data_IF_278885216133
#
_entry.id   IF_278885216133
#
_cell.length_a   1.000
_cell.length_b   1.000
_cell.length_c   1.000
_cell.angle_alpha   90.00
_cell.angle_beta   90.00
_cell.angle_gamma   90.00
#
_symmetry.space_group_name_H-M   'P 1'
#
loop_
_entity.id
_entity.type
_entity.pdbx_description
1 polymer ?
#
# COMPACT_ATOMS: atom_id res chain seq x y z
N UNK A 1 67.31 28.28 46.29
CA UNK A 1 66.24 27.71 44.95
C UNK A 1 64.97 28.34 44.36
N UNK A 2 65.03 29.36 43.92
CA UNK A 2 64.35 29.97 42.88
C UNK A 2 63.90 29.14 41.63
N UNK A 3 62.67 28.87 41.21
CA UNK A 3 61.56 28.57 40.35
C UNK A 3 60.18 28.35 40.52
N UNK A 4 59.15 29.30 40.73
CA UNK A 4 59.07 29.73 38.82
C UNK A 4 57.94 28.69 38.14
N UNK A 5 57.34 29.63 37.90
CA UNK A 5 56.20 29.08 36.67
C UNK A 5 55.18 28.38 36.59
N UNK A 6 53.64 28.87 37.45
CA UNK A 6 53.03 29.48 36.25
C UNK A 6 51.72 28.11 35.01
N UNK A 7 50.68 28.50 35.41
CA UNK A 7 49.45 28.13 34.03
C UNK A 7 49.02 26.86 34.04
N UNK A 8 47.33 26.47 34.43
CA UNK A 8 46.46 26.61 34.05
C UNK A 8 45.15 26.12 34.11
N UNK A 9 44.48 26.97 34.79
CA UNK A 9 42.97 27.12 34.08
C UNK A 9 42.18 25.33 34.35
N UNK A 10 41.21 25.44 35.32
CA UNK A 10 40.76 24.39 34.80
C UNK A 10 39.22 25.00 34.51
N UNK A 11 38.82 24.72 33.59
CA UNK A 11 38.32 25.08 32.77
C UNK A 11 37.19 24.48 32.91
N UNK A 12 35.88 24.95 33.20
CA UNK A 12 34.45 24.73 32.93
C UNK A 12 34.23 23.55 31.81
N UNK A 13 33.98 22.24 32.07
CA UNK A 13 33.27 21.32 31.35
C UNK A 13 31.94 21.52 31.41
N UNK A 14 31.37 22.45 30.75
CA UNK A 14 29.95 22.69 29.96
C UNK A 14 29.78 21.21 29.44
N UNK A 15 28.95 20.51 30.05
CA UNK A 15 27.91 19.26 29.57
C UNK A 15 27.04 19.86 29.04
N UNK A 16 27.44 20.22 27.59
CA UNK A 16 26.36 20.40 26.59
C UNK A 16 25.47 19.46 26.18
N UNK A 17 24.45 19.20 27.34
CA UNK A 17 23.39 18.37 26.69
C UNK A 17 22.73 18.88 25.48
N UNK A 18 23.08 17.74 24.18
CA UNK A 18 22.91 17.70 23.03
C UNK A 18 21.30 17.44 22.86
N UNK A 19 20.09 18.27 23.28
CA UNK A 19 18.63 18.40 22.64
C UNK A 19 18.90 18.03 21.55
N UNK A 20 18.93 16.37 21.03
CA UNK A 20 18.00 15.79 19.83
C UNK A 20 16.42 16.22 20.05
N UNK A 21 16.21 17.51 19.65
CA UNK A 21 14.74 17.68 19.03
C UNK A 21 14.37 16.43 18.19
N UNK A 22 13.69 15.42 18.85
CA UNK A 22 12.86 14.78 17.85
C UNK A 22 11.59 15.55 17.31
N UNK A 23 12.36 15.94 15.52
CA UNK A 23 10.79 16.25 15.17
C UNK A 23 9.70 15.27 14.97
N UNK A 24 8.71 15.53 16.14
CA UNK A 24 7.67 15.21 15.57
C UNK A 24 7.08 15.47 14.65
N UNK A 25 7.28 14.86 13.38
CA UNK A 25 6.58 14.49 12.01
C UNK A 25 4.93 15.02 12.33
N UNK A 26 5.07 16.46 11.56
CA UNK A 26 3.46 16.81 11.62
C UNK A 26 2.53 15.55 11.49
N UNK A 27 1.44 15.42 11.68
CA UNK A 27 0.62 14.34 11.35
C UNK A 27 0.48 14.52 9.43
N UNK A 28 0.90 13.92 8.46
CA UNK A 28 0.08 14.15 7.42
C UNK A 28 -0.76 14.16 7.42
N UNK A 29 -1.20 16.03 6.76
CA UNK A 29 -2.44 16.02 5.71
C UNK A 29 -3.26 15.49 5.63
N UNK A 30 -3.93 14.55 6.15
CA UNK A 30 -4.81 13.49 5.49
C UNK A 30 -6.06 13.92 5.09
N UNK A 31 -6.47 13.63 4.18
CA UNK A 31 -8.24 13.88 3.73
C UNK A 31 -8.76 12.38 3.81
N UNK A 32 -9.88 12.36 4.51
CA UNK A 32 -10.65 11.33 5.02
C UNK A 32 -12.12 11.67 4.37
N UNK A 33 -12.03 10.07 3.80
CA UNK A 33 -13.84 9.55 3.32
C UNK A 33 -14.01 8.45 4.12
N UNK A 34 -15.16 8.88 4.95
CA UNK A 34 -16.19 8.33 5.56
C UNK A 34 -17.63 7.74 4.87
N UNK A 35 -17.80 6.67 5.14
CA UNK A 35 -19.24 6.22 4.87
C UNK A 35 -19.53 4.50 5.81
N UNK A 36 -20.58 5.12 6.24
CA UNK A 36 -21.35 3.76 6.48
C UNK A 36 -20.84 2.75 7.77
N UNK A 37 -20.03 3.38 9.03
CA UNK A 37 -18.87 2.84 9.96
C UNK A 37 -17.58 2.63 9.62
N UNK A 38 -16.89 3.17 7.96
CA UNK A 38 -15.35 2.91 7.52
C UNK A 38 -14.92 4.28 7.22
N UNK A 39 -13.42 4.29 7.41
CA UNK A 39 -13.18 5.29 6.84
C UNK A 39 -12.05 4.78 6.23
N UNK A 40 -11.58 5.59 5.71
CA UNK A 40 -10.29 5.61 4.37
C UNK A 40 -9.50 7.16 4.80
N UNK A 41 -8.16 7.07 5.13
CA UNK A 41 -7.27 8.04 5.46
C UNK A 41 -6.55 8.25 4.47
N UNK A 42 -6.10 9.24 3.76
CA UNK A 42 -4.78 9.24 2.36
C UNK A 42 -4.24 10.50 3.06
N UNK A 43 -3.11 10.41 2.24
CA UNK A 43 -2.04 12.13 2.70
C UNK A 43 -2.86 12.73 1.25
N UNK A 44 -2.61 13.53 1.89
CA UNK A 44 -3.16 15.11 1.04
C UNK A 44 -1.50 15.41 0.15
N UNK A 45 -0.75 15.49 0.27
CA UNK A 45 0.47 15.52 0.11
C UNK A 45 1.52 14.43 -0.24
N UNK A 46 2.48 14.61 -1.41
CA UNK A 46 3.40 13.62 -1.41
C UNK A 46 4.53 13.34 -0.61
N UNK A 47 4.68 12.19 -0.13
CA UNK A 47 3.90 10.98 -1.19
C UNK A 47 2.42 10.78 -0.88
N UNK A 48 1.84 10.88 -2.15
CA UNK A 48 0.74 10.64 -1.89
C UNK A 48 0.11 8.45 -1.97
N UNK A 49 -0.72 8.22 -0.96
CA UNK A 49 -1.44 7.11 -0.59
C UNK A 49 -1.94 6.73 0.68
N UNK A 50 -2.85 5.57 0.80
CA UNK A 50 -2.85 5.29 1.66
C UNK A 50 -2.38 5.60 2.65
N UNK A 51 -3.16 5.98 4.23
CA UNK A 51 -2.07 5.88 5.09
C UNK A 51 -2.84 4.86 6.56
N UNK A 52 -4.49 4.52 6.55
CA UNK A 52 -5.10 4.29 7.20
C UNK A 52 -7.08 3.66 6.62
N UNK A 53 -6.82 2.62 7.10
CA UNK A 53 -8.07 2.37 7.47
C UNK A 53 -8.94 1.74 8.37
N UNK A 54 -10.11 2.32 8.88
CA UNK A 54 -11.10 2.12 9.86
C UNK A 54 -12.08 2.15 10.40
N UNK A 55 -12.33 1.17 11.47
CA UNK A 55 -13.92 0.81 11.67
C UNK A 55 -14.57 1.82 11.97
N UNK A 56 -14.70 3.17 11.25
CA UNK A 56 -15.07 4.36 11.73
C UNK A 56 -13.75 5.71 12.30
N UNK A 57 -13.97 6.79 12.30
CA UNK A 57 -13.11 8.04 11.99
C UNK A 57 -12.31 7.76 13.13
N UNK A 58 -13.02 7.50 14.57
CA UNK A 58 -12.01 6.98 15.55
C UNK A 58 -11.35 5.96 16.13
N UNK A 59 -11.73 4.85 15.42
CA UNK A 59 -11.06 3.79 15.55
C UNK A 59 -9.34 3.78 15.22
N UNK A 60 -8.90 2.87 15.74
CA UNK A 60 -7.57 2.16 15.59
C UNK A 60 -7.51 2.02 14.11
N UNK A 61 -6.37 2.21 13.52
CA UNK A 61 -6.23 1.69 12.18
C UNK A 61 -6.07 0.55 12.18
N UNK A 62 -6.75 -0.54 11.16
CA UNK A 62 -6.72 -1.60 10.45
C UNK A 62 -5.86 -2.42 9.91
N UNK A 63 -4.74 -3.10 10.31
CA UNK A 63 -3.68 -4.01 9.94
C UNK A 63 -2.59 -2.66 8.94
N UNK A 64 -2.73 -1.33 9.07
CA UNK A 64 -1.86 -0.85 9.13
C UNK A 64 -0.92 -0.07 9.71
N UNK A 65 -0.19 0.65 9.68
CA UNK A 65 0.53 1.32 10.77
C UNK A 65 0.09 2.81 11.08
N UNK A 66 -0.59 3.65 10.39
CA UNK A 66 -1.75 5.46 10.01
C UNK A 66 -0.42 5.52 10.16
N UNK A 67 0.87 5.50 10.46
CA UNK A 67 2.05 6.39 10.52
C UNK A 67 2.78 6.73 8.85
N UNK A 68 2.65 5.78 8.17
CA UNK A 68 3.05 5.84 6.78
C UNK A 68 2.37 5.44 5.32
N UNK A 69 2.73 6.14 4.27
CA UNK A 69 2.01 6.26 3.69
C UNK A 69 2.68 5.16 2.78
N UNK A 70 1.14 4.20 2.34
CA UNK A 70 1.57 3.36 1.37
C UNK A 70 2.04 3.24 -0.09
N UNK A 71 2.28 2.47 -0.82
CA UNK A 71 2.57 2.07 -1.73
C UNK A 71 1.24 1.54 -2.24
N UNK A 72 0.06 2.64 -2.68
CA UNK A 72 -1.08 2.77 -3.18
C UNK A 72 -1.49 1.60 -4.50
N UNK A 73 -0.38 1.93 -5.28
CA UNK A 73 -0.36 1.31 -7.04
C UNK A 73 1.68 0.83 -6.88
N UNK A 74 1.69 -0.02 -8.11
CA UNK A 74 2.44 -0.81 -8.63
C UNK A 74 1.95 -0.78 -9.96
N UNK A 75 2.66 -0.49 -11.03
CA UNK A 75 2.87 -0.72 -12.56
C UNK A 75 3.77 -1.63 -12.58
N UNK A 76 3.58 -2.88 -13.44
CA UNK A 76 4.91 -3.47 -13.99
C UNK A 76 4.47 -3.39 -15.46
N UNK A 77 5.75 -3.33 -15.90
CA UNK A 77 5.71 -2.60 -17.79
C UNK A 77 7.27 -3.44 -17.91
N UNK A 78 7.01 -3.52 -19.60
CA UNK A 78 7.83 -3.81 -20.61
C UNK A 78 8.62 -2.43 -21.48
N UNK A 79 9.47 -2.09 -21.60
CA UNK A 79 9.80 -0.89 -22.17
C UNK A 79 10.24 -1.69 -24.25
N UNK A 80 10.21 -0.93 -24.89
CA UNK A 80 10.38 -1.32 -26.04
C UNK A 80 11.74 -2.55 -26.38
N UNK A 81 12.64 -1.62 -25.67
CA UNK A 81 14.07 -2.93 -25.57
C UNK A 81 13.90 -4.61 -25.04
N UNK A 82 12.37 -4.69 -24.32
CA UNK A 82 12.19 -5.64 -23.68
C UNK A 82 12.36 -5.99 -21.89
N UNK A 83 12.98 -4.45 -21.60
CA UNK A 83 13.52 -4.98 -19.91
C UNK A 83 12.06 -4.33 -19.74
N UNK A 84 11.81 -5.10 -17.92
CA UNK A 84 10.52 -5.22 -17.01
C UNK A 84 11.40 -3.45 -16.30
N UNK A 85 10.09 -2.70 -16.72
CA UNK A 85 10.12 -1.79 -15.49
C UNK A 85 9.09 -1.47 -14.11
N UNK A 86 9.57 -1.06 -13.12
CA UNK A 86 8.26 -1.45 -12.59
C UNK A 86 8.49 0.71 -11.72
N UNK A 87 6.91 0.94 -11.70
CA UNK A 87 5.91 2.35 -11.13
C UNK A 87 5.75 2.15 -10.17
N UNK A 88 6.26 2.54 -8.92
CA UNK A 88 5.27 3.09 -7.87
C UNK A 88 5.59 4.52 -7.15
N UNK A 89 4.80 5.13 -6.54
CA UNK A 89 4.32 6.68 -6.24
C UNK A 89 5.60 6.96 -5.14
N UNK A 90 5.72 6.07 -4.42
CA UNK A 90 5.79 6.61 -2.95
C UNK A 90 7.86 5.89 -3.36
N UNK A 91 8.64 5.12 -4.29
CA UNK A 91 9.84 5.07 -4.85
C UNK A 91 10.12 6.39 -5.82
N UNK A 92 9.28 6.44 -6.51
CA UNK A 92 9.01 7.80 -7.79
C UNK A 92 9.29 9.15 -6.92
N UNK A 93 8.91 9.15 -5.84
CA UNK A 93 8.53 10.16 -4.90
C UNK A 93 7.34 10.98 -5.57
N UNK A 94 6.44 10.61 -6.88
CA UNK A 94 5.50 11.22 -7.56
C UNK A 94 4.80 12.43 -6.79
N UNK A 95 4.46 13.51 -7.39
CA UNK A 95 3.62 14.72 -6.85
C UNK A 95 2.50 14.15 -7.35
N UNK A 96 1.32 15.21 -7.14
CA UNK A 96 0.14 15.02 -7.87
C UNK A 96 -0.86 15.80 -6.35
N UNK A 97 -2.28 15.80 -6.87
CA UNK A 97 -3.31 15.85 -6.12
C UNK A 97 -4.67 14.72 -5.30
N UNK A 98 -5.13 15.62 -4.78
CA UNK A 98 -6.32 14.54 -3.74
C UNK A 98 -7.30 15.04 -3.80
N UNK A 99 -8.50 14.80 -4.15
CA UNK A 99 -9.59 15.41 -4.21
C UNK A 99 -11.09 15.06 -3.83
N UNK A 100 -11.81 15.69 -2.79
CA UNK A 100 -12.83 15.08 -2.19
C UNK A 100 -13.86 15.68 -2.60
N UNK A 101 -14.84 15.15 -3.01
CA UNK A 101 -15.96 15.28 -3.68
C UNK A 101 -17.02 14.54 -4.02
N UNK A 102 -18.60 15.48 -3.66
CA UNK A 102 -19.55 13.81 -3.92
C UNK A 102 -19.88 12.36 -2.84
N UNK A 103 -18.82 12.54 -2.13
CA UNK A 103 -18.46 11.32 -1.18
C UNK A 103 -17.51 10.50 -2.22
N UNK A 104 -16.87 10.88 -3.09
CA UNK A 104 -15.23 10.10 -3.95
C UNK A 104 -14.77 11.15 -3.36
N UNK A 105 -13.55 10.08 -2.95
CA UNK A 105 -12.10 10.50 -3.06
C UNK A 105 -11.39 10.32 -3.87
N UNK A 106 -10.78 11.11 -4.81
CA UNK A 106 -9.96 10.81 -5.87
C UNK A 106 -8.27 11.43 -5.80
N UNK A 107 -7.04 10.05 -5.88
CA UNK A 107 -5.63 10.47 -6.18
C UNK A 107 -5.54 10.42 -7.44
N UNK A 108 -5.07 11.86 -7.82
CA UNK A 108 -4.45 11.64 -8.94
C UNK A 108 -2.67 12.35 -8.67
N UNK A 109 -1.89 11.79 -9.73
CA UNK A 109 -1.06 11.45 -9.28
C UNK A 109 -0.22 12.16 -10.77
N UNK A 110 0.70 13.23 -10.58
CA UNK A 110 1.48 13.73 -11.62
C UNK A 110 1.74 12.39 -12.49
N UNK A 111 2.09 12.95 -14.14
CA UNK A 111 2.42 11.76 -14.77
C UNK A 111 4.21 11.57 -14.42
N UNK A 112 4.41 10.16 -14.41
CA UNK A 112 5.96 9.71 -14.07
C UNK A 112 6.48 9.63 -16.08
N UNK A 113 7.46 9.56 -16.32
CA UNK A 113 8.53 9.63 -17.33
C UNK A 113 8.83 8.32 -16.91
N UNK A 114 8.47 7.39 -18.70
CA UNK A 114 8.86 6.09 -18.62
C UNK A 114 9.45 6.18 -20.48
N UNK A 115 10.17 5.16 -21.01
CA UNK A 115 10.36 4.97 -22.13
C UNK A 115 9.60 5.20 -23.12
N UNK A 116 10.04 6.17 -24.36
CA UNK A 116 8.82 6.61 -25.58
C UNK A 116 7.64 7.31 -24.94
N UNK A 117 7.62 7.54 -23.75
CA UNK A 117 6.93 8.93 -22.95
C UNK A 117 6.39 8.62 -21.51
N UNK A 118 5.11 9.07 -21.43
CA UNK A 118 4.43 9.40 -19.88
C UNK A 118 3.57 8.52 -19.59
N UNK A 119 3.16 7.87 -17.97
CA UNK A 119 2.12 7.25 -17.68
C UNK A 119 1.35 8.36 -16.36
N UNK A 120 0.75 7.91 -16.29
CA UNK A 120 -0.28 9.02 -15.67
C UNK A 120 -1.30 7.81 -14.53
N UNK A 121 -1.34 7.93 -13.16
CA UNK A 121 -2.13 7.24 -12.67
C UNK A 121 -3.48 7.69 -11.72
N UNK A 122 -4.48 7.39 -12.05
CA UNK A 122 -5.71 7.91 -10.66
C UNK A 122 -5.76 7.09 -9.95
N UNK A 123 -6.85 7.17 -9.02
CA UNK A 123 -7.28 6.32 -8.01
C UNK A 123 -8.53 6.65 -7.33
N UNK A 124 -9.46 6.41 -7.50
CA UNK A 124 -10.57 6.30 -6.83
C UNK A 124 -11.57 5.71 -5.84
N UNK A 125 -12.07 6.32 -4.71
CA UNK A 125 -12.70 5.75 -3.71
C UNK A 125 -14.07 6.19 -3.55
N UNK A 126 -15.38 5.08 -3.34
CA UNK A 126 -17.10 5.52 -3.24
C UNK A 126 -17.05 4.71 -1.80
N UNK A 127 -17.47 5.32 -0.86
CA UNK A 127 -18.37 4.15 0.32
C UNK A 127 -19.38 3.89 -0.47
N UNK A 128 -20.02 2.23 -0.16
CA UNK A 128 -21.41 1.83 -0.57
C UNK A 128 -22.59 3.23 0.64
N UNK A 129 -23.62 3.12 0.40
CA UNK A 129 -24.93 4.00 0.94
C UNK A 129 -25.26 3.63 1.88
N UNK A 130 -25.67 2.23 1.54
CA UNK A 130 -26.24 1.28 2.54
C UNK A 130 -25.23 0.50 3.98
N UNK A 131 -23.99 0.42 3.44
CA UNK A 131 -22.86 -1.02 3.64
C UNK A 131 -21.45 -0.28 4.34
N UNK A 132 -20.74 -1.36 5.52
CA UNK A 132 -19.66 -0.70 5.62
C UNK A 132 -18.45 -1.06 4.50
N UNK A 133 -18.88 -0.70 3.33
CA UNK A 133 -18.18 -0.83 2.24
C UNK A 133 -17.16 0.04 1.58
N UNK A 134 -16.33 0.23 0.68
CA UNK A 134 -15.43 1.32 0.47
C UNK A 134 -15.14 0.31 -0.98
N UNK A 135 -15.61 1.27 -2.07
CA UNK A 135 -15.03 0.84 -3.55
C UNK A 135 -13.84 1.47 -3.77
N UNK A 136 -12.98 0.58 -4.68
CA UNK A 136 -11.80 1.47 -4.77
C UNK A 136 -11.76 0.97 -6.00
N UNK A 137 -10.96 2.03 -7.50
CA UNK A 137 -11.22 1.84 -8.80
C UNK A 137 -9.43 2.61 -9.46
N UNK A 138 -9.00 1.67 -10.25
CA UNK A 138 -7.72 2.80 -10.52
C UNK A 138 -7.99 3.09 -12.20
N UNK A 139 -6.87 3.90 -12.88
CA UNK A 139 -7.17 4.26 -14.13
C UNK A 139 -5.17 4.87 -14.49
N UNK A 140 -4.94 4.25 -15.43
CA UNK A 140 -3.83 4.11 -15.82
C UNK A 140 -4.17 4.87 -17.50
N UNK A 141 -3.45 6.09 -17.77
CA UNK A 141 -3.58 6.99 -19.07
C UNK A 141 -1.81 6.46 -19.25
N UNK A 142 -1.77 5.54 -20.08
CA UNK A 142 -0.59 5.02 -20.99
C UNK A 142 -0.15 5.90 -22.15
N UNK A 143 0.21 6.55 -22.17
CA UNK A 143 1.04 7.42 -23.56
C UNK A 143 2.58 7.48 -23.69
N UNK A 144 3.01 5.95 -23.80
CA UNK A 144 4.46 5.92 -23.82
C UNK A 144 4.10 4.64 -24.69
N UNK A 145 5.79 4.31 -25.06
CA UNK A 145 6.03 2.97 -25.84
C UNK A 145 5.77 1.99 -25.08
N UNK A 146 5.74 1.89 -23.60
CA UNK A 146 5.76 0.71 -22.80
C UNK A 146 4.46 0.11 -22.82
N UNK A 147 4.52 -1.57 -22.34
CA UNK A 147 3.75 -2.48 -22.70
C UNK A 147 3.39 -2.54 -20.76
N UNK A 148 1.95 -2.45 -20.54
CA UNK A 148 1.43 -2.86 -19.30
C UNK A 148 1.15 -4.25 -18.80
N UNK A 149 1.87 -5.32 -18.47
CA UNK A 149 2.13 -6.22 -17.84
C UNK A 149 1.20 -6.48 -16.41
N UNK A 150 1.20 -5.55 -15.72
CA UNK A 150 0.42 -5.80 -14.45
C UNK A 150 0.41 -4.41 -13.51
N UNK A 151 -1.11 -4.39 -13.41
CA UNK A 151 -1.49 -3.03 -12.39
C UNK A 151 -1.88 -3.84 -11.13
N UNK A 152 -0.98 -2.74 -9.92
CA UNK A 152 -1.18 -3.44 -8.87
C UNK A 152 -2.18 -2.52 -8.29
N UNK A 153 -3.50 -3.29 -7.51
CA UNK A 153 -4.18 -1.87 -6.62
C UNK A 153 -5.32 -2.72 -6.09
N UNK A 154 -5.98 -2.31 -4.90
CA UNK A 154 -4.74 -1.48 -3.80
C UNK A 154 -3.30 -2.22 -3.60
N UNK A 155 -2.87 -1.61 -3.12
CA UNK A 155 -1.30 -2.45 -2.73
C UNK A 155 -1.22 -1.48 -1.22
N UNK A 156 -1.13 -2.58 -0.18
CA UNK A 156 -0.98 -2.16 0.90
C UNK A 156 -0.11 -2.82 1.89
N UNK A 157 0.47 -1.99 2.97
CA UNK A 157 1.65 -3.37 3.94
C UNK A 157 0.80 -3.47 5.25
N UNK A 158 0.62 -4.69 5.54
CA UNK A 158 -0.06 -4.94 6.40
C UNK A 158 0.29 -5.21 7.43
N UNK A 159 0.15 -4.91 8.85
CA UNK A 159 1.09 -4.98 9.88
C UNK A 159 0.10 -5.30 11.02
N UNK A 160 0.48 -6.11 12.28
CA UNK A 160 -0.22 -6.33 13.16
C UNK A 160 -0.63 -5.52 13.95
N UNK A 161 -2.34 -5.06 14.03
CA UNK A 161 -2.77 -3.70 14.41
C UNK A 161 -3.98 -3.92 14.56
N UNK A 162 -4.97 -3.46 15.19
CA UNK A 162 -4.56 -3.15 16.71
C UNK A 162 -4.16 -4.27 17.47
N UNK A 163 -4.55 -5.94 17.26
CA UNK A 163 -4.28 -6.31 18.17
C UNK A 163 -3.00 -7.55 17.92
N UNK A 164 -2.14 -7.98 18.94
CA UNK A 164 -0.81 -9.02 18.68
C UNK A 164 -1.57 -9.47 17.72
N UNK A 165 0.04 -10.39 16.78
CA UNK A 165 0.13 -11.14 15.72
C UNK A 165 -0.28 -12.40 15.85
N UNK A 166 0.00 -12.88 17.27
CA UNK A 166 -0.97 -14.13 17.51
C UNK A 166 -2.64 -14.01 17.53
N UNK A 167 -3.04 -13.17 17.62
CA UNK A 167 -4.32 -13.04 17.53
C UNK A 167 -5.36 -12.80 16.08
N UNK A 168 -4.25 -12.87 14.94
CA UNK A 168 -4.50 -12.35 13.85
C UNK A 168 -4.64 -13.55 12.85
N UNK A 169 -5.53 -14.19 12.31
CA UNK A 169 -6.00 -14.77 11.41
C UNK A 169 -5.90 -13.99 9.58
N UNK A 170 -5.38 -14.86 8.91
CA UNK A 170 -5.29 -14.48 7.40
C UNK A 170 -6.48 -15.55 6.62
N UNK A 171 -7.17 -15.34 6.27
CA UNK A 171 -7.65 -16.15 5.09
C UNK A 171 -7.52 -15.71 3.26
N UNK A 172 -7.55 -16.59 2.84
CA UNK A 172 -7.04 -16.76 1.40
C UNK A 172 -7.50 -17.75 0.77
N UNK A 173 -7.88 -17.18 -0.41
CA UNK A 173 -8.71 -18.21 -1.56
C UNK A 173 -7.69 -18.89 -2.44
N UNK A 174 -6.83 -20.00 -1.77
CA UNK A 174 -5.87 -20.82 -2.41
C UNK A 174 -6.32 -21.98 -2.22
N UNK A 175 -6.66 -22.76 -3.42
CA UNK A 175 -7.67 -23.92 -3.77
C UNK A 175 -8.83 -23.99 -2.59
N UNK A 176 -9.29 -24.95 -1.65
CA UNK A 176 -10.60 -25.01 -1.21
C UNK A 176 -10.35 -23.89 -0.23
N UNK A 177 -9.42 -22.60 -0.21
CA UNK A 177 -9.42 -21.73 0.76
C UNK A 177 -8.65 -22.50 2.13
N UNK A 178 -7.98 -21.33 2.18
CA UNK A 178 -6.57 -21.75 3.46
C UNK A 178 -6.82 -20.44 4.73
N UNK A 179 -6.31 -21.10 5.86
CA UNK A 179 -6.54 -19.84 7.51
C UNK A 179 -5.03 -20.24 7.40
N UNK A 180 -4.45 -18.94 7.79
CA UNK A 180 -3.44 -19.34 8.89
C UNK A 180 -3.31 -17.99 9.94
N UNK A 181 -3.03 -18.58 11.45
CA UNK A 181 -3.34 -17.92 12.10
C UNK A 181 -1.09 -17.55 12.78
N UNK A 182 -1.78 -16.05 12.80
CA UNK A 182 -0.24 -15.57 12.92
C UNK A 182 0.67 -15.07 11.72
N UNK A 183 0.11 -14.51 10.53
CA UNK A 183 0.50 -14.64 9.01
C UNK A 183 1.82 -13.78 9.09
N UNK A 184 2.16 -12.93 10.15
CA UNK A 184 3.27 -11.86 10.56
C UNK A 184 4.61 -12.88 10.56
N UNK A 185 4.09 -13.96 10.97
CA UNK A 185 4.89 -14.80 11.71
C UNK A 185 5.90 -16.28 10.51
N UNK A 186 4.56 -16.15 9.82
CA UNK A 186 4.86 -17.10 8.76
C UNK A 186 6.03 -17.60 8.04
N UNK A 187 6.71 -18.47 7.80
CA UNK A 187 8.06 -18.91 6.81
C UNK A 187 7.78 -18.23 5.60
N UNK A 188 8.97 -17.51 5.24
CA UNK A 188 9.16 -16.68 4.21
C UNK A 188 8.97 -17.73 2.41
N UNK A 189 7.97 -17.35 1.83
CA UNK A 189 7.75 -18.12 0.49
C UNK A 189 7.17 -19.60 0.68
N UNK A 190 6.46 -19.38 2.14
CA UNK A 190 5.20 -20.79 2.13
C UNK A 190 4.01 -20.14 2.43
N UNK A 191 3.01 -20.57 1.34
CA UNK A 191 1.16 -19.95 1.23
C UNK A 191 1.28 -19.01 1.61
N UNK A 192 1.68 -17.68 2.61
CA UNK A 192 1.76 -16.56 2.79
C UNK A 192 3.77 -16.41 1.83
N UNK A 193 3.26 -15.39 1.11
CA UNK A 193 4.75 -14.85 0.04
C UNK A 193 5.00 -15.92 -0.83
N UNK A 194 4.44 -17.04 -1.63
CA UNK A 194 4.51 -17.86 -2.40
C UNK A 194 4.15 -16.87 -3.72
N UNK A 195 4.95 -16.53 -4.34
CA UNK A 195 5.04 -16.04 -6.05
C UNK A 195 4.36 -16.90 -6.48
N UNK A 196 4.15 -18.00 -6.38
CA UNK A 196 3.75 -19.33 -7.19
C UNK A 196 2.28 -18.74 -7.22
N UNK A 197 1.51 -18.29 -8.32
CA UNK A 197 0.34 -17.52 -8.42
C UNK A 197 -0.87 -18.24 -7.23
N UNK A 198 -1.52 -17.54 -6.30
CA UNK A 198 -3.02 -17.74 -6.24
C UNK A 198 -3.38 -16.91 -7.38
N UNK A 199 -3.02 -16.73 -8.65
CA UNK A 199 -3.46 -16.27 -10.31
C UNK A 199 -4.68 -17.23 -10.74
N UNK A 200 -5.36 -16.59 -11.31
CA UNK A 200 -6.50 -16.87 -11.86
C UNK A 200 -6.12 -17.36 -13.89
N UNK A 201 -4.86 -18.70 -13.22
CA UNK A 201 -5.58 -20.01 -14.70
C UNK A 201 -6.04 -20.66 -13.82
N UNK A 202 -7.00 -20.39 -13.27
CA UNK A 202 -8.06 -21.32 -12.69
C UNK A 202 -7.99 -21.91 -11.53
N UNK A 203 -7.21 -21.36 -10.17
CA UNK A 203 -6.41 -22.04 -9.56
C UNK A 203 -6.96 -20.73 -7.90
N UNK A 204 -7.71 -19.53 -8.34
CA UNK A 204 -7.84 -19.36 -7.05
C UNK A 204 -9.96 -19.16 -7.36
N UNK A 205 -10.18 -20.00 -6.34
CA UNK A 205 -11.66 -20.70 -6.49
C UNK A 205 -12.69 -18.99 -5.98
N UNK A 206 -11.86 -18.42 -6.03
CA UNK A 206 -12.80 -17.46 -5.33
C UNK A 206 -12.10 -15.87 -5.39
N UNK A 207 -12.76 -14.92 -5.60
CA UNK A 207 -12.58 -13.02 -5.86
C UNK A 207 -12.06 -12.55 -3.99
N UNK A 208 -12.17 -13.20 -3.40
CA UNK A 208 -12.09 -12.24 -2.11
C UNK A 208 -10.73 -13.16 -0.56
N UNK A 209 -10.55 -12.38 -0.09
CA UNK A 209 -10.27 -12.81 1.22
C UNK A 209 -10.55 -11.74 2.42
N UNK A 210 -9.58 -12.05 3.82
CA UNK A 210 -9.16 -11.24 4.83
C UNK A 210 -8.27 -11.50 5.48
N UNK A 211 -8.42 -10.59 6.47
CA UNK A 211 -7.39 -10.44 8.05
C UNK A 211 -7.86 -9.67 8.82
N UNK A 212 -8.23 -10.89 9.96
CA UNK A 212 -8.95 -10.47 11.36
C UNK A 212 -8.40 -10.99 12.78
N UNK A 213 -8.56 -10.17 13.73
CA UNK A 213 -8.36 -11.01 15.03
C UNK A 213 -9.76 -12.05 15.57
N UNK A 214 -9.18 -12.32 16.85
CA UNK A 214 -10.32 -13.17 17.46
C UNK A 214 -11.52 -13.23 17.24
N UNK A 215 -11.82 -12.06 17.67
CA UNK A 215 -13.22 -10.83 18.05
C UNK A 215 -13.85 -10.77 16.07
N UNK A 216 -13.30 -11.50 15.28
CA UNK A 216 -13.62 -11.13 13.80
C UNK A 216 -13.43 -9.39 13.71
N UNK A 217 -13.13 -8.21 14.21
CA UNK A 217 -12.55 -6.95 13.83
C UNK A 217 -11.50 -7.43 12.67
N UNK A 218 -11.57 -7.05 11.11
CA UNK A 218 -10.42 -6.47 10.32
C UNK A 218 -10.83 -6.03 8.65
N UNK A 219 -10.01 -6.07 8.29
CA UNK A 219 -10.27 -6.11 6.52
C UNK A 219 -10.47 -6.78 6.13
N UNK A 220 -11.78 -7.31 5.29
CA UNK A 220 -12.06 -7.87 4.36
C UNK A 220 -12.29 -6.86 3.19
N UNK A 221 -12.05 -8.09 1.87
CA UNK A 221 -11.39 -7.29 0.54
C UNK A 221 -12.34 -8.48 -0.25
N UNK A 222 -13.11 -8.03 -1.56
CA UNK A 222 -13.64 -9.06 -2.73
C UNK A 222 -12.83 -7.79 -3.74
N UNK A 223 -12.67 -8.51 -4.99
CA UNK A 223 -12.74 -8.33 -6.39
C UNK A 223 -14.07 -8.33 -6.72
N UNK A 224 -14.67 -6.87 -7.26
CA UNK A 224 -15.72 -6.92 -7.89
C UNK A 224 -15.90 -6.72 -9.55
N UNK A 225 -16.18 -8.39 -9.90
CA UNK A 225 -15.70 -8.48 -11.31
C UNK A 225 -16.94 -9.85 -11.73
N UNK A 226 -17.70 -9.55 -12.07
CA UNK A 226 -18.44 -10.49 -13.03
C UNK A 226 -18.09 -11.39 -13.92
N UNK A 227 -17.34 -10.68 -14.93
CA UNK A 227 -16.77 -10.87 -16.15
C UNK A 227 -15.67 -12.28 -15.85
N UNK A 228 -14.95 -12.17 -14.89
CA UNK A 228 -13.85 -13.35 -14.80
C UNK A 228 -13.00 -12.66 -15.00
N UNK A 229 -11.94 -11.46 -15.38
CA UNK A 229 -10.87 -11.42 -15.96
C UNK A 229 -9.85 -11.68 -15.04
N UNK A 230 -8.81 -11.30 -15.07
CA UNK A 230 -7.16 -12.07 -14.48
C UNK A 230 -7.22 -11.57 -13.70
N UNK A 231 -7.10 -11.41 -12.80
CA UNK A 231 -6.63 -10.77 -11.19
C UNK A 231 -5.82 -12.27 -10.47
N UNK A 232 -4.99 -11.57 -9.47
CA UNK A 232 -4.67 -12.06 -8.61
C UNK A 232 -4.37 -11.21 -7.41
N UNK A 233 -4.37 -12.12 -6.33
CA UNK A 233 -4.44 -11.79 -4.80
C UNK A 233 -2.47 -12.51 -4.02
N UNK A 234 -1.81 -11.06 -3.83
CA UNK A 234 -0.75 -11.28 -3.53
C UNK A 234 -0.81 -11.01 -1.94
N UNK A 235 -0.22 -12.03 -1.02
CA UNK A 235 0.00 -12.08 0.51
C UNK A 235 2.53 -11.78 -0.03
N UNK A 236 2.39 -10.95 0.35
CA UNK A 236 4.20 -11.01 0.03
C UNK A 236 4.94 -10.90 1.55
N UNK A 237 5.74 -11.34 2.32
CA UNK A 237 6.33 -11.39 3.56
C UNK A 237 7.56 -11.42 3.34
N UNK A 238 8.01 -11.49 1.78
CA UNK A 238 9.93 -11.56 1.69
C UNK A 238 9.99 -9.92 1.83
N UNK A 239 9.89 -8.99 1.91
CA UNK A 239 10.83 -7.67 2.07
C UNK A 239 10.99 -7.81 3.28
N UNK A 240 10.38 -7.62 4.40
CA UNK A 240 10.29 -7.01 6.10
C UNK A 240 9.85 -7.93 6.97
N UNK A 241 10.52 -8.60 7.79
CA UNK A 241 10.12 -9.49 8.47
C UNK A 241 8.86 -8.95 9.73
N UNK A 242 7.74 -9.75 9.82
CA UNK A 242 6.14 -9.03 10.61
C UNK A 242 5.59 -8.53 9.78
N UNK A 243 5.91 -8.06 8.82
CA UNK A 243 4.83 -7.51 7.83
C UNK A 243 4.64 -8.30 6.67
N UNK A 244 3.29 -8.41 6.18
CA UNK A 244 2.40 -8.70 5.19
C UNK A 244 2.42 -7.42 3.89
N UNK A 245 3.08 -7.72 2.62
CA UNK A 245 2.23 -6.80 1.02
C UNK A 245 0.80 -7.39 0.98
N UNK A 246 -0.16 -6.82 0.93
CA UNK A 246 -1.28 -7.05 0.30
C UNK A 246 -1.21 -6.62 -0.88
N UNK A 247 -1.17 -7.30 -2.29
CA UNK A 247 -1.34 -7.03 -3.47
C UNK A 247 -2.88 -7.38 -4.46
N UNK A 248 -3.58 -6.63 -4.71
CA UNK A 248 -4.25 -7.21 -5.83
C UNK A 248 -3.72 -6.97 -7.44
N UNK A 249 -3.38 -8.02 -8.11
CA UNK A 249 -2.62 -7.44 -9.40
C UNK A 249 -3.57 -8.12 -10.43
N UNK A 250 -4.19 -7.11 -11.25
CA UNK A 250 -4.64 -7.33 -12.63
C UNK A 250 -3.94 -7.15 -13.75
N UNK A 251 -4.25 -8.62 -14.20
CA UNK A 251 -3.22 -8.26 -15.88
C UNK A 251 -4.09 -8.18 -17.39
N UNK A 252 -3.71 -7.15 -17.36
CA UNK A 252 -4.53 -6.60 -18.66
C UNK A 252 -4.92 -7.89 -19.72
N UNK A 253 -5.87 -7.62 -20.27
CA UNK A 253 -6.55 -8.61 -21.48
C UNK A 253 -4.78 -8.48 -22.72
N UNK A 254 -4.99 -7.45 -22.57
CA UNK A 254 -4.25 -6.51 -24.10
C UNK A 254 -2.56 -6.40 -23.71
N UNK A 255 -2.15 -7.18 -22.44
CA UNK A 255 -1.14 -6.96 -21.74
C UNK A 255 0.55 -7.13 -22.47
N UNK A 256 0.44 -7.27 -23.41
CA UNK A 256 1.70 -6.56 -24.78
C UNK A 256 1.41 -6.02 -25.65
N UNK A 257 0.34 -4.95 -25.89
CA UNK A 257 0.32 -3.73 -26.71
C UNK A 257 0.53 -2.63 -25.85
N UNK A 258 1.92 -1.88 -26.48
CA UNK A 258 2.60 -0.56 -26.04
C UNK A 258 1.14 0.49 -26.27
N UNK A 259 1.69 1.60 -25.22
CA UNK A 259 0.51 2.71 -25.07
C UNK A 259 -0.83 2.62 -24.73
N UNK A 260 -1.50 1.32 -24.07
CA UNK A 260 -2.59 1.05 -23.85
C UNK A 260 -3.08 1.52 -22.23
N UNK A 261 -4.20 2.12 -22.05
CA UNK A 261 -4.68 2.60 -21.49
C UNK A 261 -4.92 1.48 -20.36
N UNK A 262 -5.34 1.33 -19.30
CA UNK A 262 -6.20 0.24 -18.09
C UNK A 262 -7.27 1.31 -17.40
N UNK A 263 -8.54 0.90 -17.28
CA UNK A 263 -9.33 0.96 -16.11
C UNK A 263 -9.80 -0.57 -15.55
N UNK A 264 -9.73 -0.14 -13.72
CA UNK A 264 -10.30 -1.77 -13.39
C UNK A 264 -11.78 -1.78 -13.40
N UNK A 265 -11.63 -3.34 -14.14
CA UNK A 265 -13.05 -3.81 -14.42
C UNK A 265 -13.50 -4.49 -13.12
#
# INVERSE_FOLDING_TARGET
NLAANEVNSVTRRSLGLLLIVAFASAPALAATLEGNGVALEVSEKAPLGIIAVRHGPNAPALFVTGEQVEKTWELVMIDPEGNELKLDPVTKNLGGNVALADKKLTMVWDSAEVPGGTVKVSCSFEPDAEQPLIYGNIAVDNNSDCQLREVQFPRMTLVPNPEPAENITLVFPRAYGRSWRNPFDAPYGYLVGTMEPAGFRGSAEMQFGTIYDDAGNGLYWAAYDGEGYHKRFVYDNKEVRGQIQLKLGYMPENCLTPGLDFESP
#
